data_IF_545616745796
#
_entry.id   IF_545616745796
#
_cell.length_a   1.000
_cell.length_b   1.000
_cell.length_c   1.000
_cell.angle_alpha   90.00
_cell.angle_beta   90.00
_cell.angle_gamma   90.00
#
_symmetry.space_group_name_H-M   'P 1'
#
loop_
_entity.id
_entity.type
_entity.pdbx_description
1 polymer ?
#
# COMPACT_ATOMS: atom_id res chain seq x y z
N UNK A 1 -6.15 8.34 -20.14
CA UNK A 1 -6.46 6.72 -19.86
C UNK A 1 -7.71 6.23 -20.10
N UNK A 2 -8.42 6.78 -19.94
CA UNK A 2 -10.24 5.50 -20.18
C UNK A 2 -10.46 5.92 -22.17
N UNK A 3 -9.46 6.78 -22.41
CA UNK A 3 -9.35 6.46 -23.93
C UNK A 3 -8.64 6.15 -24.29
N UNK A 4 -7.44 5.80 -24.02
CA UNK A 4 -6.35 4.00 -24.25
C UNK A 4 -6.73 3.01 -24.29
N UNK A 5 -7.76 2.63 -23.53
CA UNK A 5 -8.71 1.33 -23.11
C UNK A 5 -9.18 1.15 -23.83
N UNK A 6 -10.02 2.23 -23.99
CA UNK A 6 -11.29 2.39 -25.15
C UNK A 6 -11.43 1.83 -26.46
N UNK A 7 -10.06 1.78 -27.26
CA UNK A 7 -9.51 1.78 -28.48
C UNK A 7 -8.97 -0.30 -28.34
N UNK A 8 -8.85 -0.60 -27.64
CA UNK A 8 -8.30 -2.00 -27.38
C UNK A 8 -9.17 -2.71 -27.00
N UNK A 9 -9.09 -4.22 -27.32
CA UNK A 9 -10.23 -5.46 -27.07
C UNK A 9 -9.32 -5.61 -25.18
N UNK A 10 -10.51 -5.96 -24.36
CA UNK A 10 -10.22 -5.70 -22.98
C UNK A 10 -10.86 -6.70 -22.70
N UNK A 11 -10.85 -8.03 -21.58
CA UNK A 11 -11.34 -8.83 -20.56
C UNK A 11 -11.25 -9.05 -19.65
N UNK A 12 -12.73 -8.98 -18.93
CA UNK A 12 -12.80 -9.13 -17.70
C UNK A 12 -12.40 -10.22 -17.08
N UNK A 13 -11.60 -9.75 -15.56
CA UNK A 13 -10.56 -10.03 -14.71
C UNK A 13 -11.02 -9.91 -13.07
N UNK A 14 -10.93 -10.62 -12.56
CA UNK A 14 -11.25 -10.82 -10.82
C UNK A 14 -9.79 -10.20 -10.23
N UNK A 15 -9.80 -9.85 -9.59
CA UNK A 15 -8.72 -9.34 -8.49
C UNK A 15 -8.02 -10.34 -7.88
N UNK A 16 -8.68 -11.51 -7.02
CA UNK A 16 -8.23 -12.63 -6.87
C UNK A 16 -7.82 -13.47 -7.78
N UNK A 17 -7.66 -12.88 -9.05
CA UNK A 17 -6.73 -13.99 -9.98
C UNK A 17 -5.26 -13.12 -10.11
N UNK A 18 -5.40 -12.20 -9.59
CA UNK A 18 -4.22 -10.96 -9.93
C UNK A 18 -3.61 -10.57 -9.09
N UNK A 19 -4.00 -11.13 -7.31
CA UNK A 19 -3.32 -11.05 -6.28
C UNK A 19 -3.55 -12.09 -5.23
N UNK A 20 -2.89 -12.34 -4.32
CA UNK A 20 -2.96 -13.07 -2.88
C UNK A 20 -3.17 -11.99 -2.08
N UNK A 21 -3.73 -12.02 -1.00
CA UNK A 21 -4.11 -11.48 0.23
C UNK A 21 -3.78 -12.37 1.48
N UNK A 22 -2.81 -11.25 1.83
CA UNK A 22 -1.90 -11.32 3.84
C UNK A 22 -2.67 -10.60 4.31
N UNK A 23 -3.33 -11.24 5.87
CA UNK A 23 -3.70 -10.11 6.55
C UNK A 23 -2.68 -10.10 7.75
N UNK A 24 -2.48 -8.89 8.37
CA UNK A 24 -1.83 -8.63 9.46
C UNK A 24 -1.94 -9.60 10.70
N UNK A 25 -1.07 -10.05 11.28
CA UNK A 25 -1.01 -11.28 12.51
C UNK A 25 -2.07 -10.43 13.74
N UNK A 26 -2.81 -11.94 13.89
CA UNK A 26 -3.77 -11.34 15.14
C UNK A 26 -3.52 -12.54 16.34
N UNK A 27 -2.44 -13.26 16.09
CA UNK A 27 -1.97 -14.38 17.29
C UNK A 27 -1.14 -14.12 18.40
N UNK A 28 -1.04 -14.88 19.54
CA UNK A 28 -0.68 -14.18 20.66
C UNK A 28 0.47 -13.49 20.91
N UNK A 29 1.02 -13.35 19.65
CA UNK A 29 2.52 -13.34 19.43
C UNK A 29 2.67 -11.47 19.31
N UNK A 30 0.92 -10.69 18.66
CA UNK A 30 0.72 -9.42 18.49
C UNK A 30 1.47 -8.79 19.51
N UNK A 31 2.08 -7.11 19.02
CA UNK A 31 2.82 -6.42 20.21
C UNK A 31 1.76 -5.73 21.08
N UNK A 32 2.30 -5.66 21.96
CA UNK A 32 1.79 -5.30 22.83
C UNK A 32 1.91 -3.59 23.11
N UNK A 33 1.39 -2.46 23.85
CA UNK A 33 1.96 -1.06 23.84
C UNK A 33 3.09 -1.03 24.28
N UNK A 34 3.50 -1.46 25.01
CA UNK A 34 4.82 -1.29 25.44
C UNK A 34 6.04 -2.25 25.30
N UNK A 35 5.59 -2.46 24.09
CA UNK A 35 6.30 -4.00 23.09
C UNK A 35 7.15 -2.69 22.35
N UNK A 36 6.58 -1.36 21.40
CA UNK A 36 6.96 -0.68 20.73
C UNK A 36 8.20 0.32 21.18
N UNK A 37 9.00 0.82 20.21
CA UNK A 37 9.85 1.85 20.33
C UNK A 37 10.17 2.42 19.30
N UNK A 38 10.23 4.07 19.45
CA UNK A 38 10.50 5.01 18.13
C UNK A 38 11.77 5.25 17.09
N UNK A 39 12.23 3.72 17.42
CA UNK A 39 13.04 3.00 16.33
C UNK A 39 13.42 1.63 16.57
N UNK A 40 14.24 0.84 16.15
CA UNK A 40 14.19 -0.54 15.82
C UNK A 40 14.50 -1.45 14.74
N UNK A 41 14.45 -2.70 14.76
CA UNK A 41 14.78 -3.68 13.69
C UNK A 41 13.28 -3.08 12.27
N UNK A 42 12.70 -3.70 12.87
CA UNK A 42 11.23 -4.20 11.76
C UNK A 42 9.96 -2.49 12.46
N UNK A 43 9.63 -2.21 11.11
CA UNK A 43 8.90 -1.22 11.10
C UNK A 43 7.43 -1.46 11.28
N UNK A 44 6.53 -1.12 12.16
CA UNK A 44 5.37 -1.70 12.42
C UNK A 44 4.01 -1.23 12.05
N UNK A 45 3.69 -1.01 10.89
CA UNK A 45 2.73 -0.22 10.48
C UNK A 45 1.50 0.03 11.18
N UNK A 46 0.98 1.02 11.27
CA UNK A 46 -0.37 1.53 11.79
C UNK A 46 -1.45 2.35 10.90
N UNK A 47 -2.48 2.51 11.06
CA UNK A 47 -3.06 2.59 10.11
C UNK A 47 -2.74 4.84 9.45
N UNK A 48 -2.12 5.68 10.29
CA UNK A 48 -1.85 7.18 10.01
C UNK A 48 -0.43 6.68 9.02
N UNK A 49 0.21 5.76 8.55
CA UNK A 49 1.33 5.22 7.77
C UNK A 49 0.83 5.19 6.50
N UNK A 50 -0.34 4.97 5.91
CA UNK A 50 -1.05 4.40 4.97
C UNK A 50 -2.09 5.80 4.58
N UNK A 51 -1.71 6.03 3.75
CA UNK A 51 -2.55 7.76 3.73
C UNK A 51 -3.12 7.60 2.17
N UNK A 52 -3.92 8.68 1.68
CA UNK A 52 -4.80 8.13 0.34
C UNK A 52 -3.53 8.88 -1.01
N UNK A 53 -2.23 9.19 -0.16
CA UNK A 53 -1.10 9.78 -0.74
C UNK A 53 -0.08 8.62 -1.21
N UNK A 54 -0.23 7.39 -0.30
CA UNK A 54 0.71 6.40 0.08
C UNK A 54 1.13 6.04 1.48
N UNK A 55 2.68 5.94 1.12
CA UNK A 55 3.09 5.90 2.90
C UNK A 55 2.79 7.12 3.09
N UNK A 56 3.45 7.27 4.73
CA UNK A 56 3.53 8.58 5.67
C UNK A 56 4.39 7.96 6.36
N UNK A 57 5.38 8.34 6.85
CA UNK A 57 7.07 8.00 7.84
C UNK A 57 7.11 9.31 9.03
N UNK A 58 6.16 10.01 8.83
CA UNK A 58 5.79 10.92 10.01
C UNK A 58 6.14 10.41 11.95
N UNK A 59 5.32 9.31 11.82
CA UNK A 59 5.08 9.11 13.19
C UNK A 59 5.14 7.15 12.55
N UNK A 60 7.03 6.88 13.61
CA UNK A 60 6.90 5.19 13.26
C UNK A 60 6.74 4.57 14.76
N UNK A 61 6.55 3.29 14.56
CA UNK A 61 6.68 2.01 15.81
C UNK A 61 7.67 1.59 15.05
N UNK A 62 8.20 0.77 16.20
CA UNK A 62 9.20 -0.51 15.72
C UNK A 62 8.91 -1.71 16.78
N UNK A 63 9.07 -2.65 15.87
CA UNK A 63 9.77 -3.95 17.56
C UNK A 63 10.94 -4.35 17.32
N UNK A 64 11.27 -5.20 18.29
CA UNK A 64 12.39 -5.78 18.06
C UNK A 64 12.46 -7.09 17.34
N UNK A 65 13.89 -7.49 16.50
CA UNK A 65 13.79 -8.80 15.65
C UNK A 65 13.47 -9.72 16.39
N UNK A 66 13.21 -10.18 17.66
CA UNK A 66 13.13 -11.45 18.46
C UNK A 66 11.24 -11.37 18.46
N UNK A 67 10.74 -9.75 18.23
CA UNK A 67 9.71 -9.62 18.32
C UNK A 67 9.23 -10.09 16.90
N UNK A 68 9.39 -9.40 15.80
CA UNK A 68 9.33 -9.39 14.14
C UNK A 68 9.45 -10.97 13.87
N UNK A 69 10.16 -12.25 14.52
CA UNK A 69 10.37 -13.29 14.16
C UNK A 69 9.12 -14.27 15.28
N UNK A 70 8.94 -14.20 16.29
CA UNK A 70 7.31 -14.35 16.58
C UNK A 70 6.15 -14.46 15.67
N UNK A 71 6.18 -13.47 14.57
CA UNK A 71 5.04 -12.54 14.26
C UNK A 71 4.82 -13.93 12.80
N UNK A 72 3.98 -14.37 12.87
CA UNK A 72 3.48 -15.01 11.84
C UNK A 72 3.41 -15.05 10.22
N UNK A 73 2.58 -14.02 10.08
CA UNK A 73 1.90 -12.93 8.91
C UNK A 73 2.35 -11.83 8.68
N UNK A 74 1.76 -11.16 7.96
CA UNK A 74 1.91 -9.25 7.53
C UNK A 74 3.35 -9.02 7.53
N UNK A 75 4.53 -9.59 7.33
CA UNK A 75 5.57 -9.42 6.92
C UNK A 75 5.67 -8.94 5.28
N UNK A 76 6.22 -7.63 4.95
CA UNK A 76 6.19 -6.98 3.44
C UNK A 76 7.36 -7.77 2.65
N UNK A 77 7.11 -7.99 1.61
CA UNK A 77 8.34 -8.10 0.54
C UNK A 77 8.40 -7.21 -0.57
N UNK A 78 9.11 -6.85 -1.15
CA UNK A 78 9.23 -5.88 -2.11
C UNK A 78 8.55 -5.99 -3.06
N UNK A 79 7.82 -4.98 -3.35
CA UNK A 79 6.37 -5.03 -4.59
C UNK A 79 5.32 -5.21 -4.00
N UNK A 80 5.10 -5.92 -2.81
CA UNK A 80 3.83 -6.20 -1.84
C UNK A 80 3.14 -4.45 -2.10
N UNK A 81 1.88 -4.33 -2.29
CA UNK A 81 0.38 -3.28 -1.32
C UNK A 81 0.28 -2.90 -0.44
N UNK A 82 0.08 -2.02 0.13
CA UNK A 82 -0.73 -2.49 1.50
C UNK A 82 -2.09 -1.79 1.28
N UNK A 83 -2.90 -2.31 1.55
CA UNK A 83 -4.35 -1.81 1.74
C UNK A 83 -4.84 -1.77 3.18
N UNK A 84 -5.54 -0.51 3.63
CA UNK A 84 -6.06 0.06 4.88
C UNK A 84 -7.69 -1.00 4.52
N UNK A 85 -7.71 -1.98 5.50
CA UNK A 85 -9.46 -2.63 5.22
C UNK A 85 -9.91 -2.71 6.99
N UNK A 86 -9.89 -1.53 7.81
CA UNK A 86 -10.56 -0.92 9.10
C UNK A 86 -9.99 0.51 9.22
N UNK A 87 -11.01 1.11 10.13
CA UNK A 87 -10.66 2.86 10.20
C UNK A 87 -10.41 3.52 8.90
N UNK A 88 -9.76 3.94 8.39
CA UNK A 88 -9.81 4.82 6.84
C UNK A 88 -9.47 3.55 5.96
N UNK A 89 -10.59 2.94 5.11
CA UNK A 89 -10.77 2.12 4.59
C UNK A 89 -10.37 2.69 3.04
N UNK A 90 -9.45 1.65 2.40
CA UNK A 90 -9.58 1.88 0.73
C UNK A 90 -8.10 3.03 0.69
N UNK A 91 -7.02 3.41 1.70
CA UNK A 91 -6.18 3.91 1.30
C UNK A 91 -4.93 2.34 0.65
N UNK A 92 -4.33 2.78 -0.17
CA UNK A 92 -3.42 1.90 -0.43
C UNK A 92 -1.71 2.47 -0.84
N UNK A 93 -0.81 2.10 -0.41
CA UNK A 93 0.69 1.58 -0.88
C UNK A 93 1.56 1.30 -1.34
N UNK A 94 2.72 1.32 -2.10
CA UNK A 94 3.45 0.50 -2.70
C UNK A 94 4.50 0.12 -1.78
N UNK A 95 5.38 -0.87 -1.45
CA UNK A 95 6.31 -0.87 -1.06
C UNK A 95 7.97 -1.26 -2.23
N UNK A 96 7.54 -0.07 -2.79
CA UNK A 96 8.75 -0.31 -3.60
C UNK A 96 10.58 0.11 -3.28
N UNK A 97 11.65 -0.20 -4.17
CA UNK A 97 12.12 0.51 -3.93
C UNK A 97 12.58 1.93 -3.06
N UNK A 98 12.04 2.57 -3.06
CA UNK A 98 12.30 4.29 -2.87
C UNK A 98 11.79 4.15 -1.51
N UNK A 99 11.03 3.02 -0.62
CA UNK A 99 10.94 2.96 1.28
C UNK A 99 11.96 2.56 1.79
N UNK A 100 12.54 3.50 2.56
CA UNK A 100 14.20 3.17 3.31
C UNK A 100 14.05 1.82 4.39
N UNK A 101 12.76 1.20 4.42
CA UNK A 101 12.56 0.35 5.74
C UNK A 101 12.80 -0.88 4.77
N UNK A 102 13.91 -1.84 5.37
CA UNK A 102 14.27 -3.00 4.48
C UNK A 102 12.96 -4.35 5.63
N UNK A 103 12.63 -4.01 6.80
CA UNK A 103 12.14 -4.99 7.82
C UNK A 103 10.43 -4.16 8.05
N UNK A 104 9.45 -4.49 7.69
CA UNK A 104 8.17 -4.10 7.77
C UNK A 104 7.14 -5.10 8.00
N UNK A 105 6.21 -4.70 8.76
CA UNK A 105 4.89 -5.11 8.80
C UNK A 105 3.48 -4.29 9.40
N UNK A 106 2.92 -5.30 8.42
CA UNK A 106 1.52 -4.67 8.79
C UNK A 106 0.67 -4.82 9.95
N UNK A 107 -0.58 -3.99 10.52
CA UNK A 107 -1.29 -4.11 11.56
C UNK A 107 -2.37 -5.24 11.48
N UNK A 108 -3.11 -6.11 11.85
CA UNK A 108 -4.68 -6.10 11.93
C UNK A 108 -5.55 -5.44 11.51
N UNK A 109 -5.16 -4.03 10.89
CA UNK A 109 -6.77 -3.51 10.53
C UNK A 109 -6.12 -3.23 8.74
N UNK A 110 -4.69 -4.24 8.02
CA UNK A 110 -4.36 -3.90 6.89
C UNK A 110 -4.40 -5.33 6.50
N UNK A 111 -4.26 -5.72 4.65
CA UNK A 111 -3.91 -6.48 4.32
C UNK A 111 -2.88 -5.91 3.05
N UNK A 112 -1.97 -6.78 2.84
CA UNK A 112 -0.64 -7.34 1.93
C UNK A 112 -1.51 -7.68 0.63
N UNK A 113 -1.55 -7.01 -0.31
CA UNK A 113 -1.59 -7.22 -1.82
C UNK A 113 -0.67 -7.59 -2.66
N UNK A 114 -0.24 -8.55 -3.00
CA UNK A 114 1.01 -9.09 -3.24
C UNK A 114 0.66 -9.88 -4.99
N UNK A 115 1.64 -8.92 -5.95
CA UNK A 115 0.82 -9.62 -7.60
C UNK A 115 0.88 -11.16 -7.74
N UNK A 116 0.56 -11.93 -8.26
CA UNK A 116 1.01 -12.85 -8.53
C UNK A 116 1.80 -13.36 -9.60
N UNK A 117 1.86 -12.91 -10.66
CA UNK A 117 1.85 -12.65 -11.73
C UNK A 117 3.00 -11.87 -12.54
N UNK A 118 3.94 -12.13 -13.01
CA UNK A 118 5.24 -10.99 -13.19
C UNK A 118 4.59 -10.58 -14.72
N UNK A 119 3.56 -11.21 -15.46
CA UNK A 119 2.61 -10.05 -16.93
C UNK A 119 1.75 -9.06 -16.06
N UNK A 120 1.39 -9.33 -15.02
CA UNK A 120 1.25 -7.96 -14.80
C UNK A 120 2.01 -7.37 -13.15
N UNK A 121 2.19 -5.77 -13.41
CA UNK A 121 3.57 -5.22 -12.73
C UNK A 121 2.34 -5.10 -11.57
N UNK A 122 3.60 -4.72 -10.00
CA UNK A 122 3.20 -4.00 -9.09
C UNK A 122 2.37 -2.91 -9.41
N UNK A 123 2.85 -1.56 -10.25
CA UNK A 123 2.65 -0.37 -10.68
C UNK A 123 1.21 -0.57 -11.52
N UNK A 124 0.85 -1.66 -12.19
CA UNK A 124 -0.66 -1.70 -12.66
C UNK A 124 -1.43 -2.07 -11.64
N UNK A 125 -1.27 -2.70 -10.89
CA UNK A 125 -1.68 -3.31 -9.38
C UNK A 125 -2.36 -2.32 -9.06
N UNK A 126 -1.21 -1.40 -8.41
CA UNK A 126 -1.07 -0.10 -7.39
C UNK A 126 -2.50 0.56 -8.05
N UNK A 127 -1.90 1.18 -9.45
CA UNK A 127 -2.72 2.38 -9.94
C UNK A 127 -4.49 1.36 -10.04
N UNK A 128 -4.71 0.18 -10.37
CA UNK A 128 -6.15 -0.51 -10.51
C UNK A 128 -6.41 -0.40 -8.44
N UNK A 129 -5.93 0.07 -7.77
CA UNK A 129 -6.43 -0.28 -6.15
C UNK A 129 -6.82 1.28 -5.97
N UNK A 130 -5.88 2.35 -7.46
CA UNK A 130 -6.50 3.76 -6.49
C UNK A 130 -7.28 4.31 -7.46
N UNK A 131 -7.71 3.49 -8.35
CA UNK A 131 -8.87 4.22 -9.69
C UNK A 131 -9.90 4.38 -8.40
N UNK A 132 -10.68 5.26 -8.98
CA UNK A 132 -11.93 5.72 -8.74
C UNK A 132 -12.78 4.32 -8.93
N UNK A 133 -12.94 3.59 -9.78
CA UNK A 133 -13.61 2.73 -9.89
C UNK A 133 -13.15 1.48 -8.41
N UNK A 134 -12.12 1.46 -7.88
CA UNK A 134 -12.05 0.55 -6.72
C UNK A 134 -12.29 1.17 -5.53
N UNK A 135 -12.47 2.72 -5.30
CA UNK A 135 -13.10 3.47 -4.22
C UNK A 135 -14.66 2.94 -4.43
N UNK A 136 -14.91 3.03 -5.66
CA UNK A 136 -16.88 2.98 -5.66
C UNK A 136 -17.06 1.48 -5.30
N UNK A 137 -15.95 0.47 -5.64
CA UNK A 137 -16.32 -1.00 -5.29
C UNK A 137 -15.95 -1.18 -3.76
N UNK A 138 -15.12 -0.33 -3.03
CA UNK A 138 -14.89 -0.63 -1.77
C UNK A 138 -15.95 -0.10 -0.84
N UNK A 139 -16.76 1.22 -1.35
CA UNK A 139 -17.98 1.83 -0.81
C UNK A 139 -19.35 1.14 -0.65
N UNK A 140 -19.65 0.16 -1.79
CA UNK A 140 -20.73 -0.87 -1.91
C UNK A 140 -20.12 -2.36 -1.34
N UNK A 141 -18.99 -2.44 -1.13
CA UNK A 141 -18.61 -3.92 0.23
C UNK A 141 -18.49 -3.60 1.70
N UNK A 142 -18.31 -2.23 2.14
CA UNK A 142 -18.27 -1.79 3.32
C UNK A 142 -18.92 -2.44 4.26
N UNK A 143 -18.94 -3.77 5.27
CA UNK A 143 -19.65 -4.00 6.33
C UNK A 143 -19.74 -3.59 7.49
N UNK A 144 -20.94 -3.36 7.88
CA UNK A 144 -20.42 -3.20 10.02
C UNK A 144 -20.69 -1.63 9.73
N UNK A 145 -21.49 -1.18 10.67
CA UNK A 145 -22.13 0.23 10.91
C UNK A 145 -21.32 0.76 11.66
N UNK A 146 -20.77 0.12 12.93
CA UNK A 146 -19.95 1.19 14.31
C UNK A 146 -18.17 0.91 13.75
N UNK A 147 -17.95 -0.03 12.45
CA UNK A 147 -16.26 0.03 12.24
C UNK A 147 -16.55 -0.93 10.91
N UNK A 148 -16.80 0.36 10.12
CA UNK A 148 -16.07 -0.41 8.46
C UNK A 148 -15.01 -1.56 8.69
N UNK A 149 -15.26 -2.52 7.41
CA UNK A 149 -14.31 -3.61 7.32
C UNK A 149 -14.57 -3.92 6.23
N UNK A 150 -13.62 -4.17 5.13
CA UNK A 150 -12.96 -4.79 4.13
C UNK A 150 -13.02 -6.17 3.81
N UNK A 151 -14.11 -7.35 3.53
CA UNK A 151 -13.60 -8.74 3.38
C UNK A 151 -12.55 -8.61 2.43
N UNK A 152 -11.85 -10.07 2.60
CA UNK A 152 -10.68 -10.34 1.54
C UNK A 152 -11.84 -11.15 0.58
N UNK A 153 -12.98 -11.99 1.05
CA UNK A 153 -13.95 -12.64 0.39
C UNK A 153 -14.67 -11.94 -1.05
N UNK A 154 -15.01 -10.66 -0.38
CA UNK A 154 -15.30 -9.60 -1.64
C UNK A 154 -14.51 -8.30 -2.40
N UNK A 155 -13.10 -8.52 -1.85
CA UNK A 155 -12.45 -7.97 -2.75
C UNK A 155 -11.89 -8.57 -3.47
N UNK A 156 -11.63 -9.64 -3.17
CA UNK A 156 -11.56 -10.90 -4.36
C UNK A 156 -12.47 -11.20 -5.54
N UNK A 157 -13.88 -10.41 -5.71
CA UNK A 157 -14.84 -10.71 -6.16
C UNK A 157 -14.36 -9.29 -7.32
N UNK A 158 -14.29 -8.68 -7.04
CA UNK A 158 -13.84 -7.45 -8.16
C UNK A 158 -13.44 -7.58 -9.24
N UNK A 159 -14.22 -7.07 -10.14
CA UNK A 159 -13.63 -6.97 -12.01
C UNK A 159 -13.04 -6.07 -11.88
N UNK A 160 -12.65 -6.16 -13.15
CA UNK A 160 -11.95 -5.23 -13.88
C UNK A 160 -11.85 -5.83 -15.47
N UNK A 161 -11.81 -4.75 -16.01
CA UNK A 161 -11.32 -4.76 -17.49
C UNK A 161 -9.61 -4.20 -18.08
N UNK A 162 -9.33 -5.73 -17.76
CA UNK A 162 -7.98 -5.24 -18.10
C UNK A 162 -7.89 -5.35 -20.04
N UNK A 163 -6.86 -4.82 -20.51
CA UNK A 163 -6.22 -5.26 -22.05
C UNK A 163 -6.01 -6.32 -21.88
N UNK A 164 -5.91 -7.10 -23.30
CA UNK A 164 -5.79 -8.24 -23.20
C UNK A 164 -3.80 -8.58 -24.45
N UNK A 165 -4.20 -7.04 -24.81
CA UNK A 165 -2.54 -7.17 -25.73
C UNK A 165 -1.71 -7.00 -24.48
N UNK A 166 -0.31 -7.50 -24.28
CA UNK A 166 0.58 -7.83 -23.60
C UNK A 166 1.32 -6.62 -23.88
N UNK A 167 1.21 -5.85 -25.24
CA UNK A 167 2.26 -4.60 -25.97
C UNK A 167 1.56 -3.01 -24.82
N UNK A 168 -0.10 -3.68 -24.55
CA UNK A 168 -0.86 -2.48 -24.37
C UNK A 168 -0.43 -2.37 -22.69
N UNK A 169 -0.38 -4.29 -22.16
CA UNK A 169 0.26 -4.08 -20.43
C UNK A 169 1.71 -3.17 -20.32
N UNK A 170 2.65 -3.79 -20.85
CA UNK A 170 3.75 -3.06 -20.65
C UNK A 170 4.06 -1.65 -21.02
N UNK A 171 2.94 -1.34 -21.90
CA UNK A 171 3.01 0.20 -22.37
C UNK A 171 2.23 1.22 -21.42
N UNK A 172 1.04 0.65 -20.59
CA UNK A 172 0.55 0.98 -19.52
C UNK A 172 1.53 1.01 -17.92
N UNK A 173 2.24 -0.08 -18.18
CA UNK A 173 3.21 -0.37 -16.44
C UNK A 173 4.27 0.82 -17.05
N UNK A 174 4.68 1.22 -18.16
CA UNK A 174 6.14 2.04 -18.17
C UNK A 174 5.44 3.43 -18.09
N UNK A 175 4.31 3.38 -18.45
CA UNK A 175 3.33 4.78 -17.62
C UNK A 175 2.72 5.18 -16.21
N UNK A 176 2.71 3.81 -15.44
CA UNK A 176 3.13 3.76 -14.21
C UNK A 176 3.58 4.18 -13.04
N UNK A 177 4.77 3.40 -14.10
CA UNK A 177 6.25 3.24 -13.08
C UNK A 177 6.81 4.74 -13.14
N UNK A 178 6.64 5.48 -14.73
CA UNK A 178 7.56 6.61 -14.84
C UNK A 178 6.75 7.99 -13.67
N UNK A 179 4.96 7.65 -13.37
CA UNK A 179 4.82 8.11 -12.65
C UNK A 179 4.55 8.44 -11.11
N UNK A 180 4.81 7.06 -11.14
CA UNK A 180 5.58 6.50 -9.62
C UNK A 180 6.91 7.36 -8.94
N UNK A 181 7.84 6.81 -10.08
CA UNK A 181 9.12 7.59 -9.50
C UNK A 181 9.05 9.20 -9.88
N UNK A 182 8.36 10.06 -10.51
CA UNK A 182 8.01 11.37 -10.43
C UNK A 182 7.44 11.82 -9.06
N UNK A 183 6.56 10.73 -8.62
CA UNK A 183 6.01 11.21 -7.18
C UNK A 183 6.81 10.96 -6.31
N UNK A 184 7.73 9.45 -6.25
CA UNK A 184 8.77 9.85 -5.03
C UNK A 184 9.97 10.99 -5.02
N UNK A 185 10.09 11.24 -6.32
CA UNK A 185 11.35 12.28 -6.88
C UNK A 185 10.90 13.29 -6.20
N UNK A 186 9.43 14.08 -6.23
CA UNK A 186 8.97 15.00 -5.83
C UNK A 186 8.94 15.09 -4.13
N UNK A 187 8.11 13.90 -3.56
CA UNK A 187 8.19 13.44 -2.14
C UNK A 187 9.52 13.62 -1.34
N UNK A 188 10.98 13.13 -2.14
CA UNK A 188 11.94 13.64 -1.44
C UNK A 188 12.21 15.20 -1.86
N UNK A 189 11.94 15.76 -2.29
CA UNK A 189 11.91 17.32 -2.34
C UNK A 189 11.24 17.86 -1.20
N UNK A 190 10.10 17.43 -1.11
CA UNK A 190 9.33 17.92 -0.08
C UNK A 190 9.85 18.00 0.96
N UNK A 191 10.28 16.33 1.34
CA UNK A 191 10.50 16.14 2.90
C UNK A 191 12.12 17.54 3.20
N UNK A 192 13.08 16.98 2.20
CA UNK A 192 14.28 17.82 2.63
C UNK A 192 13.81 19.34 2.60
N UNK A 193 12.83 20.01 1.79
CA UNK A 193 12.62 21.37 1.56
C UNK A 193 11.43 21.71 3.37
N UNK A 194 11.15 20.68 3.65
CA UNK A 194 10.51 20.87 5.53
C UNK A 194 11.92 20.52 6.35
N UNK A 195 12.77 19.66 5.70
CA UNK A 195 14.05 19.85 7.01
C UNK A 195 14.81 21.08 7.16
N UNK A 196 14.91 21.88 5.29
CA UNK A 196 15.70 23.04 5.60
C UNK A 196 15.03 24.18 6.18
N UNK A 197 13.48 24.14 5.96
CA UNK A 197 12.79 25.40 6.72
C UNK A 197 12.62 24.81 8.30
N UNK A 198 12.90 23.99 8.77
CA UNK A 198 12.79 23.79 10.49
C UNK A 198 14.33 24.11 10.76
N UNK A 199 15.63 23.55 10.34
CA UNK A 199 16.60 24.42 10.56
C UNK A 199 16.54 25.57 10.58
N UNK A 200 15.81 26.52 9.58
CA UNK A 200 16.43 28.11 9.71
C UNK A 200 15.09 28.32 10.90
N UNK A 201 14.10 27.77 10.88
CA UNK A 201 13.34 28.73 12.02
C UNK A 201 13.84 28.37 13.45
N UNK A 202 15.03 27.70 13.42
CA UNK A 202 15.41 27.12 14.57
C UNK A 202 16.39 27.79 14.74
N UNK A 203 17.58 28.32 13.97
CA UNK A 203 18.15 29.39 13.61
C UNK A 203 18.07 30.68 13.97
N UNK A 204 16.31 31.18 13.77
CA UNK A 204 15.69 32.74 13.61
C UNK A 204 15.06 32.54 15.31
N UNK A 205 15.02 31.21 16.28
CA UNK A 205 14.23 31.64 17.22
C UNK A 205 15.17 31.65 19.04
N UNK A 206 16.78 31.03 18.42
CA UNK A 206 17.73 32.00 18.94
C UNK A 206 18.25 33.71 18.84
#
# INVERSE_FOLDING_TARGET
>A
MVETIGRNQTEPTVLGDLVDFIDGDRGKNYPTFDEFTSTGYCLFLNASNVTSTGFNFDTCMFVTEEKDRLMNKGHLSPYDIVLTSRGTLGNVALYDKHIKYENVRINSGMLIIRPKSKQISPYFIYALLKSSYMKAAIERFKSGSAQPQLPIKDLQKITFEIPQSDAVLADLDRQFLSIEESISINNKEIDNLKELSTVLLAELSR
#
